data_IF_982970024712
#
_entry.id   IF_982970024712
#
_cell.length_a   1.000
_cell.length_b   1.000
_cell.length_c   1.000
_cell.angle_alpha   90.00
_cell.angle_beta   90.00
_cell.angle_gamma   90.00
#
_symmetry.space_group_name_H-M   'P 1'
#
loop_
_entity.id
_entity.type
_entity.pdbx_description
1 polymer ?
#
# COMPACT_ATOMS: atom_id res chain seq x y z
N UNK A 1 9.22 18.99 29.40
CA UNK A 1 9.21 18.09 28.57
C UNK A 1 9.08 18.85 26.83
N UNK A 2 10.16 18.10 26.28
CA UNK A 2 10.26 19.24 25.00
C UNK A 2 9.64 18.42 24.04
N UNK A 3 7.62 18.89 23.86
CA UNK A 3 7.07 18.80 22.74
C UNK A 3 8.26 18.80 21.21
N UNK A 4 8.22 17.82 20.46
CA UNK A 4 8.92 18.10 19.24
C UNK A 4 7.73 18.03 18.36
N UNK A 5 7.43 19.02 17.81
CA UNK A 5 6.65 19.97 16.87
C UNK A 5 7.69 19.57 16.08
N UNK A 6 7.44 18.36 15.14
CA UNK A 6 8.19 18.33 13.93
C UNK A 6 8.04 19.16 12.74
N UNK A 7 8.00 20.56 13.09
CA UNK A 7 7.71 21.73 11.85
C UNK A 7 7.95 21.09 10.66
N UNK A 8 7.43 21.31 9.93
CA UNK A 8 7.51 20.91 8.56
C UNK A 8 8.22 22.37 7.77
N UNK A 9 9.30 22.13 6.94
CA UNK A 9 10.17 23.46 6.63
C UNK A 9 9.44 24.67 5.77
N UNK A 10 8.27 24.09 5.73
CA UNK A 10 7.46 25.85 5.49
C UNK A 10 6.41 26.24 6.40
N UNK A 11 6.57 25.67 7.35
CA UNK A 11 6.01 26.44 8.66
C UNK A 11 4.23 26.10 8.63
N UNK A 12 3.69 25.32 7.93
CA UNK A 12 2.34 24.68 7.72
C UNK A 12 1.89 23.52 8.61
N UNK A 13 1.26 23.73 9.32
CA UNK A 13 0.30 22.85 10.27
C UNK A 13 -0.26 21.48 9.06
N UNK A 14 0.08 20.54 8.88
CA UNK A 14 -0.46 19.54 8.26
C UNK A 14 -1.84 19.49 9.12
N UNK A 15 -3.36 19.36 8.37
CA UNK A 15 -4.06 19.33 9.02
C UNK A 15 -4.27 17.84 9.68
N UNK A 16 -4.71 17.59 10.61
CA UNK A 16 -4.44 15.76 11.65
C UNK A 16 -4.95 15.56 10.44
N UNK A 17 -3.80 14.41 9.88
CA UNK A 17 -3.75 13.95 8.63
C UNK A 17 -3.86 12.68 8.98
N UNK A 18 -5.00 11.84 8.74
CA UNK A 18 -5.32 10.14 8.60
C UNK A 18 -4.09 9.50 9.16
N UNK A 19 -3.73 9.06 10.16
CA UNK A 19 -2.45 8.88 11.17
C UNK A 19 -1.90 7.78 9.99
N UNK A 20 -0.79 7.71 9.54
CA UNK A 20 0.06 6.98 9.13
C UNK A 20 1.45 6.87 9.80
N UNK A 21 1.98 5.37 9.45
CA UNK A 21 2.79 4.99 10.06
C UNK A 21 4.31 5.44 9.05
N UNK A 22 4.87 6.41 10.19
CA UNK A 22 6.17 6.76 10.04
C UNK A 22 7.09 6.05 9.21
N UNK A 23 7.31 5.02 9.18
CA UNK A 23 8.34 3.98 8.38
C UNK A 23 7.94 3.91 7.09
N UNK A 24 8.58 4.15 5.85
CA UNK A 24 8.53 4.19 4.56
C UNK A 24 9.34 2.78 4.20
N UNK A 25 8.93 2.09 2.93
CA UNK A 25 9.87 1.55 1.97
C UNK A 25 10.01 2.26 0.80
N UNK A 26 10.94 1.98 0.17
CA UNK A 26 11.50 2.25 -1.12
C UNK A 26 10.88 1.78 -2.44
N UNK A 27 10.01 2.02 -3.82
CA UNK A 27 9.56 1.80 -4.48
C UNK A 27 10.53 1.00 -5.10
N UNK A 28 11.41 1.65 -5.53
CA UNK A 28 12.64 0.57 -6.31
C UNK A 28 13.68 -0.13 -6.11
N UNK A 29 14.20 -0.12 -5.06
CA UNK A 29 15.30 -0.78 -4.22
C UNK A 29 14.63 -1.64 -2.59
N UNK A 30 13.21 -1.17 -2.29
CA UNK A 30 13.14 -1.96 -1.11
C UNK A 30 13.86 -1.35 0.29
N UNK A 31 14.85 -0.75 0.21
CA UNK A 31 15.10 -0.10 1.35
C UNK A 31 14.07 0.87 2.30
N UNK A 32 14.47 0.35 3.36
CA UNK A 32 13.61 1.48 4.43
C UNK A 32 14.06 2.55 4.74
N UNK A 33 13.39 3.53 5.34
CA UNK A 33 13.55 4.67 6.07
C UNK A 33 12.31 5.36 6.50
N UNK A 34 12.61 6.81 6.92
CA UNK A 34 11.61 7.91 7.56
C UNK A 34 11.69 8.91 6.78
N UNK A 35 12.31 9.10 5.65
CA UNK A 35 11.74 10.38 4.56
C UNK A 35 11.19 10.30 3.75
N UNK A 36 10.61 10.85 2.48
CA UNK A 36 9.82 11.17 1.47
C UNK A 36 10.72 10.37 0.32
N UNK A 37 11.87 10.83 0.54
CA UNK A 37 13.02 10.35 -0.40
C UNK A 37 13.99 8.86 -0.08
N UNK A 38 13.96 7.80 -0.99
CA UNK A 38 15.38 7.12 -0.59
C UNK A 38 16.53 7.72 -1.19
N UNK A 39 17.53 7.05 0.03
CA UNK A 39 18.81 8.10 0.38
C UNK A 39 19.82 7.32 -0.74
N UNK A 40 19.86 5.76 -1.15
CA UNK A 40 20.40 5.03 -1.97
C UNK A 40 19.75 5.39 -3.53
N UNK A 41 18.84 5.33 -3.75
CA UNK A 41 18.65 5.18 -5.05
C UNK A 41 17.48 6.88 -5.95
N UNK A 42 17.30 7.76 -4.10
CA UNK A 42 16.31 8.44 -4.75
C UNK A 42 15.09 8.62 -5.02
N UNK A 43 14.36 7.69 -5.17
CA UNK A 43 13.13 7.28 -5.73
C UNK A 43 11.91 7.89 -4.51
N UNK A 44 10.66 7.87 -5.15
CA UNK A 44 10.10 8.26 -4.19
C UNK A 44 9.97 6.35 -2.79
N UNK A 45 9.67 6.95 -1.73
CA UNK A 45 9.24 6.16 -0.35
C UNK A 45 7.50 6.03 -0.33
N UNK A 46 6.84 4.78 -0.02
CA UNK A 46 6.03 4.58 -0.22
C UNK A 46 5.72 3.83 1.63
N UNK A 47 4.35 4.73 2.22
CA UNK A 47 4.25 3.81 3.65
C UNK A 47 3.95 2.18 3.83
N UNK A 48 5.18 1.66 4.68
CA UNK A 48 5.17 0.40 4.71
C UNK A 48 4.37 -0.49 5.11
N UNK A 49 3.10 0.08 6.32
CA UNK A 49 1.89 -0.59 6.75
C UNK A 49 1.17 -0.64 6.09
N UNK A 50 0.24 -1.91 5.32
CA UNK A 50 -0.90 -2.04 4.66
C UNK A 50 -2.24 -0.82 4.91
N UNK A 51 -2.98 -1.15 4.24
CA UNK A 51 -4.12 -0.23 4.56
C UNK A 51 -4.90 -1.29 5.64
N UNK A 52 -5.52 -1.11 7.06
CA UNK A 52 -6.40 -1.80 6.99
C UNK A 52 -7.58 -2.28 6.70
N UNK A 53 -7.89 -3.81 6.59
CA UNK A 53 -8.99 -4.26 6.25
C UNK A 53 -10.35 -4.13 7.30
N UNK A 54 -11.53 -3.71 6.58
CA UNK A 54 -12.87 -3.93 7.23
C UNK A 54 -13.86 -4.24 6.61
N UNK A 55 -14.18 -5.45 7.59
CA UNK A 55 -15.85 -6.36 6.81
C UNK A 55 -16.72 -5.29 5.86
N UNK A 56 -16.50 -4.34 6.23
CA UNK A 56 -17.61 -3.17 5.47
C UNK A 56 -17.61 -2.31 4.58
N UNK A 57 -15.81 -1.97 4.30
CA UNK A 57 -15.34 -1.28 3.58
C UNK A 57 -16.24 -0.97 2.71
N UNK A 58 -16.29 0.64 2.94
CA UNK A 58 -17.74 1.43 2.07
C UNK A 58 -16.92 1.91 0.86
N UNK A 59 -15.62 1.86 0.63
CA UNK A 59 -15.27 1.78 -0.28
C UNK A 59 -14.32 1.13 -1.88
N UNK A 60 -14.48 -0.30 -1.13
CA UNK A 60 -14.35 -1.55 -1.78
C UNK A 60 -15.09 -1.40 -3.05
N UNK A 61 -15.93 -1.17 -3.24
CA UNK A 61 -16.53 -1.38 -4.82
C UNK A 61 -16.25 -0.45 -5.56
N UNK A 62 -15.62 0.59 -5.16
CA UNK A 62 -14.50 1.84 -6.13
C UNK A 62 -13.14 1.34 -6.32
N UNK A 63 -12.91 0.55 -5.29
CA UNK A 63 -11.39 0.16 -4.95
C UNK A 63 -11.46 -0.96 -6.39
N UNK A 64 -12.29 -2.27 -6.47
CA UNK A 64 -12.40 -3.31 -7.31
C UNK A 64 -13.11 -2.75 -8.78
N UNK A 65 -13.44 -1.77 -9.03
CA UNK A 65 -13.77 -1.12 -10.13
C UNK A 65 -12.33 -0.47 -10.56
N UNK A 66 -11.46 0.21 -9.78
CA UNK A 66 -10.33 0.74 -10.36
C UNK A 66 -9.36 -0.43 -10.98
N UNK A 67 -9.05 -1.86 -10.15
CA UNK A 67 -8.43 -2.47 -10.47
C UNK A 67 -8.95 -3.37 -11.28
N UNK A 68 -10.41 -3.36 -11.92
CA UNK A 68 -10.89 -4.27 -13.19
C UNK A 68 -10.72 -5.44 -12.73
N UNK A 69 -11.56 -5.83 -11.45
CA UNK A 69 -11.16 -6.73 -10.71
C UNK A 69 -12.59 -7.39 -11.65
N UNK A 70 -12.64 -8.72 -11.93
CA UNK A 70 -13.35 -9.23 -12.57
C UNK A 70 -13.93 -9.03 -14.09
N UNK A 71 -12.75 -8.91 -15.24
CA UNK A 71 -12.23 -9.12 -16.41
C UNK A 71 -12.36 -10.84 -16.24
N UNK A 72 -12.26 -10.91 -17.86
CA UNK A 72 -11.59 -12.26 -18.41
C UNK A 72 -10.24 -12.26 -18.35
N UNK A 73 -9.12 -11.23 -18.14
CA UNK A 73 -7.80 -11.22 -17.46
C UNK A 73 -7.61 -11.40 -16.46
N UNK A 74 -8.50 -10.53 -15.53
CA UNK A 74 -7.92 -11.22 -13.88
C UNK A 74 -8.79 -12.59 -13.45
N UNK A 75 -9.66 -13.05 -14.46
CA UNK A 75 -9.76 -14.06 -14.03
C UNK A 75 -8.56 -15.36 -14.07
N UNK A 76 -8.44 -15.02 -15.40
CA UNK A 76 -7.03 -16.13 -16.08
C UNK A 76 -5.83 -15.77 -15.21
N UNK A 77 -5.68 -15.03 -14.14
CA UNK A 77 -4.87 -14.70 -13.44
C UNK A 77 -4.95 -15.47 -12.40
N UNK A 78 -5.64 -15.81 -12.19
CA UNK A 78 -6.15 -16.24 -10.25
C UNK A 78 -5.27 -17.71 -10.08
N UNK A 79 -5.05 -17.76 -9.26
CA UNK A 79 -4.35 -19.15 -8.83
C UNK A 79 -5.64 -20.40 -8.90
N UNK A 80 -5.25 -21.40 -9.70
CA UNK A 80 -6.26 -22.57 -9.50
C UNK A 80 -5.46 -23.35 -8.29
N UNK A 81 -5.97 -23.76 -7.52
CA UNK A 81 -6.54 -24.41 -6.53
C UNK A 81 -5.49 -26.02 -7.17
N UNK A 82 -4.26 -26.44 -6.36
CA UNK A 82 -3.49 -27.71 -7.25
C UNK A 82 -4.35 -28.16 -8.27
N UNK A 83 -3.35 -28.93 -9.23
CA UNK A 83 -3.62 -29.31 -10.44
C UNK A 83 -4.49 -30.56 -9.62
N UNK A 84 -5.94 -31.02 -10.31
CA UNK A 84 -7.05 -32.17 -10.55
C UNK A 84 -5.33 -32.71 -11.92
N UNK A 85 -4.99 -33.92 -10.62
CA UNK A 85 -4.82 -35.17 -11.72
C UNK A 85 -6.00 -35.98 -12.12
N UNK A 86 -6.07 -36.23 -13.00
CA UNK A 86 -7.19 -36.71 -13.62
C UNK A 86 -7.07 -37.95 -13.11
N UNK A 87 -8.47 -38.34 -12.78
CA UNK A 87 -8.76 -39.81 -13.03
C UNK A 87 -10.42 -40.03 -13.64
N UNK A 88 -10.21 -40.26 -14.79
CA UNK A 88 -11.45 -40.50 -15.71
C UNK A 88 -11.99 -41.72 -14.98
N UNK A 89 -12.57 -42.16 -14.44
CA UNK A 89 -13.56 -43.68 -14.62
C UNK A 89 -15.26 -43.41 -13.79
#
# INVERSE_FOLDING_TARGET
MADIDFIDPSGRKRPDSMVRTRLQRCTSCGEFGLGARCGECGSAMAAVSPMKYSPEDPQGARRRKRMDVGSDEWLDSLPTTRKEESEEE
#
